data_IF_511820464498
#
_entry.id   IF_511820464498
#
_cell.length_a   1.000
_cell.length_b   1.000
_cell.length_c   1.000
_cell.angle_alpha   90.00
_cell.angle_beta   90.00
_cell.angle_gamma   90.00
#
_symmetry.space_group_name_H-M   'P 1'
#
loop_
_entity.id
_entity.type
_entity.pdbx_description
1 polymer ?
#
# COMPACT_ATOMS: atom_id res chain seq x y z
N UNK A 1 7.09 18.30 -41.42
CA UNK A 1 8.86 18.70 -40.50
C UNK A 1 7.95 18.64 -39.24
N UNK A 2 8.73 18.43 -38.38
CA UNK A 2 8.25 18.41 -36.73
C UNK A 2 8.76 19.23 -35.69
N UNK A 3 8.12 20.00 -35.04
CA UNK A 3 8.64 20.66 -33.65
C UNK A 3 7.75 20.79 -32.91
N UNK A 4 8.51 20.14 -31.93
CA UNK A 4 7.93 20.23 -30.19
C UNK A 4 8.05 21.03 -29.12
N UNK A 5 7.01 20.88 -28.79
CA UNK A 5 6.96 22.19 -27.83
C UNK A 5 6.96 21.80 -26.26
N UNK A 6 8.14 22.49 -25.60
CA UNK A 6 9.08 21.91 -24.94
C UNK A 6 8.81 23.00 -23.56
N UNK A 7 8.42 22.98 -22.87
CA UNK A 7 8.09 23.84 -21.70
C UNK A 7 8.93 23.79 -20.37
N UNK A 8 10.15 24.25 -20.25
CA UNK A 8 11.24 24.34 -18.96
C UNK A 8 10.81 24.99 -18.14
N UNK A 9 10.71 24.24 -16.76
CA UNK A 9 10.31 25.10 -15.64
C UNK A 9 10.82 26.50 -14.94
N UNK A 10 9.81 27.43 -14.05
CA UNK A 10 10.37 28.74 -13.77
C UNK A 10 9.97 28.57 -12.04
N UNK A 11 11.05 29.10 -11.45
CA UNK A 11 10.75 29.15 -10.65
C UNK A 11 10.48 30.84 -10.07
N UNK A 12 9.37 30.13 -9.50
CA UNK A 12 9.11 32.03 -8.79
C UNK A 12 9.34 31.98 -7.22
N UNK A 13 10.32 32.24 -6.47
CA UNK A 13 10.76 33.01 -5.14
C UNK A 13 9.95 34.10 -5.65
N UNK A 14 9.06 34.40 -4.41
CA UNK A 14 8.53 35.55 -3.98
C UNK A 14 8.56 35.18 -2.16
N UNK A 15 9.16 36.85 -1.90
CA UNK A 15 9.06 36.90 -0.46
C UNK A 15 8.46 37.77 0.29
N UNK A 16 7.49 36.75 1.15
CA UNK A 16 6.46 37.70 1.94
C UNK A 16 7.36 37.91 3.06
N UNK A 17 8.07 38.87 3.13
CA UNK A 17 8.29 39.33 4.74
C UNK A 17 7.84 40.22 5.33
N UNK A 18 6.88 39.53 6.11
CA UNK A 18 6.53 40.34 7.23
C UNK A 18 6.82 39.57 8.78
N UNK A 19 7.34 40.80 9.72
CA UNK A 19 8.41 40.71 10.53
C UNK A 19 7.25 40.49 11.52
N UNK A 20 7.29 39.94 12.84
CA UNK A 20 6.84 39.92 13.98
C UNK A 20 7.40 38.83 15.07
N UNK A 21 7.95 39.06 15.58
CA UNK A 21 8.64 38.45 16.70
C UNK A 21 7.89 37.86 17.35
N UNK A 22 7.56 36.58 17.49
CA UNK A 22 7.04 35.94 18.46
C UNK A 22 7.99 34.25 18.59
N UNK A 23 8.27 34.16 19.69
CA UNK A 23 8.66 32.80 19.75
C UNK A 23 7.91 31.57 19.17
N UNK A 24 7.85 31.12 18.45
CA UNK A 24 7.40 29.74 17.58
C UNK A 24 7.84 28.96 16.88
N UNK A 25 8.47 27.87 17.87
CA UNK A 25 8.57 26.49 18.30
C UNK A 25 8.99 25.69 16.84
N UNK A 26 10.32 25.58 16.03
CA UNK A 26 10.88 24.51 15.72
C UNK A 26 9.86 23.48 15.99
N UNK A 27 8.43 23.05 15.25
CA UNK A 27 7.79 21.99 14.87
C UNK A 27 8.78 20.49 15.18
N UNK A 28 9.47 20.23 16.16
CA UNK A 28 10.56 19.38 16.63
C UNK A 28 9.36 18.41 17.05
N UNK A 29 8.70 17.78 16.10
CA UNK A 29 7.42 16.45 16.36
C UNK A 29 8.03 15.24 16.28
N UNK A 30 9.07 14.99 17.12
CA UNK A 30 9.64 13.72 17.69
C UNK A 30 7.77 13.47 18.58
N UNK A 31 7.27 13.05 18.07
CA UNK A 31 6.37 12.36 19.12
C UNK A 31 6.72 10.74 18.82
N UNK A 32 7.84 10.58 19.94
CA UNK A 32 7.61 9.46 20.16
C UNK A 32 6.42 8.19 20.15
N UNK A 33 5.79 7.99 19.50
CA UNK A 33 4.61 7.05 18.87
C UNK A 33 5.17 5.92 19.44
N UNK A 34 5.67 5.70 20.82
CA UNK A 34 5.68 4.04 21.41
C UNK A 34 3.91 3.21 21.45
N UNK A 35 3.89 2.08 20.33
CA UNK A 35 3.15 1.36 19.28
C UNK A 35 2.30 0.71 20.77
N UNK A 36 1.17 0.85 20.69
CA UNK A 36 0.46 0.38 22.19
C UNK A 36 0.58 -1.08 22.03
N UNK A 37 0.63 -1.44 23.68
CA UNK A 37 0.75 -3.14 23.65
C UNK A 37 -0.24 -4.02 23.28
N UNK A 38 -1.14 -3.62 23.34
CA UNK A 38 -2.29 -4.28 22.87
C UNK A 38 -2.68 -4.19 20.33
N UNK A 39 -1.71 -3.59 20.31
CA UNK A 39 -1.30 -3.50 18.75
C UNK A 39 -0.01 -4.78 18.48
N UNK A 40 0.76 -4.38 19.85
CA UNK A 40 2.20 -5.49 19.69
C UNK A 40 1.39 -6.87 19.94
N UNK A 41 0.86 -6.99 20.69
CA UNK A 41 0.29 -8.32 20.85
C UNK A 41 -0.44 -8.71 20.13
N UNK A 42 -1.49 -8.42 18.78
CA UNK A 42 -2.16 -8.69 18.29
C UNK A 42 -1.27 -8.97 16.98
N UNK A 43 0.01 -8.23 16.61
CA UNK A 43 1.19 -8.20 15.56
C UNK A 43 1.60 -9.62 15.80
N UNK A 44 2.42 -9.94 17.10
CA UNK A 44 3.14 -10.79 17.32
C UNK A 44 2.23 -12.34 17.44
N UNK A 45 1.10 -12.34 17.58
CA UNK A 45 0.25 -12.97 17.50
C UNK A 45 0.05 -14.19 16.22
N UNK A 46 -0.27 -13.19 15.65
CA UNK A 46 -0.28 -13.09 14.20
C UNK A 46 0.80 -13.13 12.92
N UNK A 47 1.93 -12.48 13.22
CA UNK A 47 2.99 -12.56 12.45
C UNK A 47 4.24 -12.56 13.39
N UNK A 48 4.38 -14.09 13.62
CA UNK A 48 5.49 -14.24 15.12
C UNK A 48 6.79 -13.80 14.62
N UNK A 49 7.70 -13.00 15.38
CA UNK A 49 9.05 -12.47 15.01
C UNK A 49 9.06 -11.04 13.90
N UNK A 50 7.99 -10.51 13.40
CA UNK A 50 7.40 -9.45 12.43
C UNK A 50 8.15 -8.21 13.63
N UNK A 51 9.19 -6.91 12.84
CA UNK A 51 8.99 -6.14 13.60
C UNK A 51 8.13 -4.78 13.05
N UNK A 52 7.61 -3.88 14.14
CA UNK A 52 6.79 -3.20 13.66
C UNK A 52 7.58 -1.26 13.40
N UNK A 53 7.24 -1.34 12.20
CA UNK A 53 8.16 -0.59 12.13
C UNK A 53 7.23 0.85 11.16
N UNK A 54 6.29 1.12 11.30
CA UNK A 54 4.85 2.27 11.32
C UNK A 54 3.78 1.71 12.09
N UNK A 55 3.26 2.98 12.50
CA UNK A 55 2.29 2.85 12.96
C UNK A 55 1.04 4.34 12.77
N UNK A 56 0.03 4.01 12.45
CA UNK A 56 -1.08 4.69 12.29
C UNK A 56 -2.04 4.51 13.10
N UNK A 57 -3.70 5.80 13.56
CA UNK A 57 -4.32 5.77 13.69
C UNK A 57 -5.28 6.34 13.92
N UNK A 58 -6.51 6.24 12.87
CA UNK A 58 -7.30 7.36 12.50
C UNK A 58 -8.98 7.36 13.14
N UNK A 59 -9.71 7.62 12.64
CA UNK A 59 -11.52 7.71 13.18
C UNK A 59 -11.55 6.13 12.64
N UNK A 60 -10.98 5.57 11.11
CA UNK A 60 -11.67 4.69 10.53
C UNK A 60 -10.86 3.17 11.59
N UNK A 61 -9.75 2.79 11.57
CA UNK A 61 -9.22 1.88 12.65
C UNK A 61 -7.57 2.46 12.82
N UNK A 62 -6.74 1.42 12.88
CA UNK A 62 -5.35 1.18 12.64
C UNK A 62 -4.48 0.68 11.96
N UNK A 63 -3.68 1.56 11.35
CA UNK A 63 -2.76 0.72 10.10
C UNK A 63 -1.61 0.65 10.46
N UNK A 64 -1.15 -0.52 10.50
CA UNK A 64 0.80 -0.66 11.34
C UNK A 64 1.31 -1.60 9.88
N UNK A 65 2.51 -1.13 9.62
CA UNK A 65 3.36 -1.31 9.00
C UNK A 65 4.04 -2.10 9.71
N UNK A 66 4.32 -3.91 9.24
CA UNK A 66 5.24 -4.86 9.63
C UNK A 66 6.04 -4.54 8.59
N UNK A 67 7.30 -5.54 9.43
CA UNK A 67 8.41 -6.45 8.43
C UNK A 67 8.49 -7.79 8.80
N UNK A 68 7.92 -8.42 8.07
CA UNK A 68 7.56 -9.89 8.17
C UNK A 68 8.65 -10.60 7.23
N UNK A 69 9.50 -11.87 7.56
CA UNK A 69 10.11 -12.34 7.13
C UNK A 69 11.21 -11.59 5.96
N UNK A 70 11.41 -10.35 6.29
CA UNK A 70 11.96 -9.36 5.05
C UNK A 70 10.65 -9.26 4.10
N UNK A 71 9.47 -9.42 4.37
CA UNK A 71 8.63 -8.75 3.39
C UNK A 71 7.61 -7.09 4.28
N UNK A 72 7.32 -6.00 3.06
CA UNK A 72 6.59 -5.13 3.95
C UNK A 72 5.34 -5.67 4.05
N UNK A 73 4.77 -5.22 4.97
CA UNK A 73 2.93 -5.50 4.88
C UNK A 73 2.34 -4.72 5.98
N UNK A 74 1.16 -4.29 5.35
CA UNK A 74 0.19 -3.08 5.48
C UNK A 74 -0.42 -3.95 6.47
N UNK A 75 -0.53 -3.74 7.79
CA UNK A 75 -1.95 -4.49 8.56
C UNK A 75 -2.87 -3.47 9.12
N UNK A 76 -4.05 -4.01 8.35
CA UNK A 76 -5.13 -3.54 9.10
C UNK A 76 -5.85 -3.69 10.35
N UNK A 77 -6.24 -3.01 11.82
CA UNK A 77 -6.79 -3.54 12.62
C UNK A 77 -8.00 -2.60 12.43
N UNK A 78 -9.42 -2.84 13.11
CA UNK A 78 -10.11 -2.09 13.61
C UNK A 78 -10.28 -1.95 14.90
N UNK A 79 -11.25 -0.66 15.37
CA UNK A 79 -11.84 -0.08 16.24
C UNK A 79 -10.99 -0.63 17.96
N UNK A 80 -11.42 -2.41 18.38
CA UNK A 80 -11.08 -3.37 18.97
C UNK A 80 -9.81 -3.86 18.67
N UNK A 81 -8.85 -3.79 17.94
CA UNK A 81 -7.61 -3.62 17.38
C UNK A 81 -8.18 -5.56 16.57
N UNK A 82 -8.89 -5.74 16.50
CA UNK A 82 -9.41 -6.68 15.77
C UNK A 82 -8.75 -7.02 14.21
N UNK A 83 -8.06 -8.04 13.68
CA UNK A 83 -7.66 -8.25 12.20
C UNK A 83 -8.43 -8.09 11.06
N UNK A 84 -8.76 -6.90 10.64
CA UNK A 84 -9.25 -6.86 8.93
C UNK A 84 -8.97 -7.27 7.89
N UNK A 85 -7.43 -6.83 7.63
CA UNK A 85 -6.59 -7.33 6.30
C UNK A 85 -5.31 -7.17 6.49
N UNK A 86 -4.45 -8.01 5.59
CA UNK A 86 -2.91 -7.54 5.20
C UNK A 86 -2.96 -7.59 3.82
N UNK A 87 -1.76 -6.65 3.68
CA UNK A 87 -2.02 -6.38 2.34
C UNK A 87 0.00 -5.87 2.26
N UNK A 88 0.41 -6.77 1.18
CA UNK A 88 1.63 -6.64 0.85
C UNK A 88 1.95 -7.06 -0.61
N UNK A 89 2.96 -6.59 -1.43
CA UNK A 89 2.90 -6.75 -2.75
C UNK A 89 3.83 -8.33 -2.52
N UNK A 90 3.69 -9.37 -3.90
CA UNK A 90 4.28 -10.67 -3.67
C UNK A 90 4.65 -10.16 -5.68
N UNK A 91 5.50 -11.35 -5.79
CA UNK A 91 6.33 -11.37 -7.23
C UNK A 91 4.83 -12.01 -8.20
N UNK A 92 4.86 -12.18 -9.09
CA UNK A 92 4.03 -12.75 -9.98
C UNK A 92 4.07 -14.39 -9.89
N UNK A 93 5.31 -14.86 -10.14
CA UNK A 93 5.72 -16.39 -9.47
C UNK A 93 5.14 -17.01 -8.27
N UNK A 94 4.86 -15.98 -7.52
CA UNK A 94 4.07 -16.46 -5.99
C UNK A 94 2.65 -16.53 -5.93
N UNK A 95 2.15 -16.11 -7.41
CA UNK A 95 0.88 -16.47 -7.53
C UNK A 95 0.16 -17.60 -8.01
N UNK A 96 -1.12 -18.33 -7.11
CA UNK A 96 -2.06 -19.11 -7.83
C UNK A 96 -1.65 -19.32 -9.50
N UNK A 97 -1.37 -20.68 -9.73
CA UNK A 97 -1.48 -20.98 -11.49
C UNK A 97 -2.50 -20.97 -12.21
N UNK A 98 -3.95 -21.35 -11.22
CA UNK A 98 -5.19 -21.04 -12.10
C UNK A 98 -5.67 -19.52 -12.06
N UNK A 99 -5.18 -18.37 -11.18
CA UNK A 99 -5.41 -17.43 -11.56
C UNK A 99 -4.70 -16.99 -12.64
N UNK A 100 -3.05 -17.50 -13.06
CA UNK A 100 -2.43 -16.49 -13.88
C UNK A 100 -2.62 -16.96 -14.95
N UNK A 101 -3.43 -18.20 -15.36
CA UNK A 101 -4.13 -19.03 -16.15
C UNK A 101 -5.29 -18.74 -16.74
N UNK A 102 -6.19 -17.84 -16.02
CA UNK A 102 -7.69 -17.14 -16.27
C UNK A 102 -6.65 -15.99 -16.27
N UNK A 103 -5.91 -14.92 -15.91
CA UNK A 103 -5.85 -13.76 -16.26
C UNK A 103 -4.84 -13.93 -18.14
N UNK A 104 -4.35 -14.97 -17.97
CA UNK A 104 -3.44 -15.12 -19.58
C UNK A 104 -4.46 -15.62 -20.66
N UNK A 105 -5.41 -16.63 -20.35
CA UNK A 105 -6.38 -16.73 -21.45
C UNK A 105 -7.82 -15.27 -21.19
N UNK A 106 -7.28 -14.25 -20.45
CA UNK A 106 -8.57 -12.96 -20.89
C UNK A 106 -8.54 -11.87 -21.80
N UNK A 107 -9.16 -10.71 -21.85
CA UNK A 107 -9.27 -9.91 -22.53
C UNK A 107 -7.69 -9.26 -22.46
N UNK A 108 -6.82 -9.12 -21.54
CA UNK A 108 -5.37 -8.53 -20.42
C UNK A 108 -4.92 -9.33 -21.05
N UNK A 109 -4.46 -10.58 -21.94
CA UNK A 109 -3.31 -11.15 -22.22
C UNK A 109 -2.13 -10.50 -22.61
N UNK A 110 -2.52 -9.12 -23.63
CA UNK A 110 -1.48 -8.68 -24.25
C UNK A 110 -1.12 -7.43 -23.31
N UNK A 111 -1.66 -7.17 -21.42
CA UNK A 111 -1.44 -6.09 -20.53
C UNK A 111 -0.17 -7.21 -20.25
N UNK A 112 0.61 -5.77 -19.40
CA UNK A 112 1.87 -6.43 -18.77
C UNK A 112 1.82 -6.18 -17.35
N UNK A 113 1.81 -7.09 -16.56
CA UNK A 113 1.53 -7.00 -14.80
C UNK A 113 2.82 -6.26 -14.29
N UNK A 114 2.09 -4.90 -13.88
CA UNK A 114 2.77 -3.81 -13.13
C UNK A 114 3.21 -4.39 -11.80
N UNK A 115 1.82 -4.64 -11.06
CA UNK A 115 2.55 -4.71 -9.91
C UNK A 115 1.10 -6.32 -9.24
N UNK A 116 1.58 -6.78 -8.50
CA UNK A 116 0.88 -7.92 -7.69
C UNK A 116 0.43 -8.19 -6.06
N UNK A 117 -0.54 -7.37 -6.04
CA UNK A 117 -0.58 -7.17 -4.47
C UNK A 117 -1.65 -8.27 -3.68
N UNK A 118 -0.99 -8.56 -2.62
CA UNK A 118 -1.81 -9.64 -1.85
C UNK A 118 -2.67 -9.05 -1.03
N UNK A 119 -4.23 -9.21 -0.72
CA UNK A 119 -4.91 -9.14 0.57
C UNK A 119 -5.32 -10.01 1.48
N UNK A 120 -4.82 -10.62 2.48
CA UNK A 120 -5.88 -11.49 3.11
C UNK A 120 -6.71 -10.59 3.79
N UNK A 121 -8.03 -11.45 4.14
CA UNK A 121 -9.18 -10.76 5.05
C UNK A 121 -10.11 -12.51 5.56
N UNK A 122 -10.79 -11.67 6.72
CA UNK A 122 -11.40 -12.96 6.81
C UNK A 122 -12.25 -13.71 6.26
N UNK A 123 -12.67 -13.19 4.97
CA UNK A 123 -13.55 -13.64 4.02
C UNK A 123 -12.66 -14.54 2.94
N UNK A 124 -11.17 -14.34 3.02
CA UNK A 124 -10.27 -15.58 1.73
C UNK A 124 -9.04 -14.17 1.66
N UNK A 125 -8.27 -14.72 0.49
CA UNK A 125 -7.43 -14.26 0.15
C UNK A 125 -7.75 -13.71 -1.30
N UNK A 126 -7.20 -12.48 -1.75
CA UNK A 126 -7.32 -11.87 -2.77
C UNK A 126 -6.36 -11.41 -3.80
N UNK A 127 -6.10 -11.54 -4.67
CA UNK A 127 -4.94 -10.99 -5.69
C UNK A 127 -5.24 -9.69 -6.33
N UNK A 128 -4.88 -8.66 -6.35
CA UNK A 128 -5.35 -7.01 -7.10
C UNK A 128 -3.61 -7.06 -8.09
N UNK A 129 -4.09 -7.40 -9.48
CA UNK A 129 -3.16 -6.64 -10.23
C UNK A 129 -3.69 -5.37 -10.64
N UNK A 130 -2.30 -4.95 -10.51
CA UNK A 130 -2.28 -3.61 -11.63
C UNK A 130 -1.48 -3.64 -12.93
N UNK A 131 -2.13 -3.44 -13.69
CA UNK A 131 -1.71 -4.52 -15.20
C UNK A 131 -1.59 -3.29 -16.13
N UNK A 132 -0.91 -2.62 -17.01
CA UNK A 132 -0.37 -2.01 -17.73
C UNK A 132 -0.08 -2.44 -19.48
N UNK A 133 -0.87 -1.42 -20.34
CA UNK A 133 -1.01 -2.14 -22.17
C UNK A 133 -1.31 0.20 -22.40
N UNK A 134 0.10 0.01 -23.42
CA UNK A 134 0.62 1.34 -23.46
C UNK A 134 0.26 2.49 -22.64
N UNK A 135 -0.77 3.65 -22.71
CA UNK A 135 -1.05 4.37 -21.74
C UNK A 135 -2.29 3.63 -20.64
N UNK A 136 -2.96 2.81 -21.30
CA UNK A 136 -4.21 2.21 -20.28
C UNK A 136 -3.42 1.54 -19.18
N UNK A 137 -4.47 1.92 -18.12
CA UNK A 137 -3.86 0.90 -16.61
C UNK A 137 -4.95 0.36 -16.29
N UNK A 138 -5.25 -0.91 -16.14
CA UNK A 138 -6.37 -1.52 -15.49
C UNK A 138 -6.25 -2.48 -13.92
N UNK A 139 -6.93 -2.17 -13.10
CA UNK A 139 -6.81 -3.02 -11.64
C UNK A 139 -8.17 -4.46 -12.07
N UNK A 140 -7.25 -5.47 -11.94
CA UNK A 140 -8.45 -6.61 -11.83
C UNK A 140 -8.24 -7.85 -10.05
N UNK A 141 -8.92 -8.07 -9.82
CA UNK A 141 -9.08 -8.36 -8.52
C UNK A 141 -9.60 -10.11 -8.68
N UNK A 142 -9.02 -11.12 -8.22
CA UNK A 142 -9.23 -12.62 -8.01
C UNK A 142 -9.38 -12.89 -7.05
N UNK A 143 -10.22 -13.61 -6.38
CA UNK A 143 -10.37 -14.66 -5.42
C UNK A 143 -9.21 -16.03 -5.42
N UNK A 144 -9.57 -16.49 -4.15
CA UNK A 144 -8.32 -17.98 -4.11
C UNK A 144 -9.02 -18.95 -5.00
N UNK A 145 -10.25 -18.83 -5.72
CA UNK A 145 -10.56 -19.60 -6.37
C UNK A 145 -10.46 -19.53 -7.70
N UNK A 146 -9.45 -18.33 -8.26
CA UNK A 146 -9.85 -17.78 -9.90
C UNK A 146 -10.45 -16.89 -9.76
N UNK A 147 -11.49 -16.56 -9.24
CA UNK A 147 -12.71 -16.02 -10.23
C UNK A 147 -12.16 -14.64 -9.63
N UNK A 148 -12.48 -13.76 -11.46
CA UNK A 148 -12.27 -12.35 -11.20
C UNK A 148 -13.76 -11.56 -10.76
N UNK A 149 -13.38 -11.00 -10.23
CA UNK A 149 -14.32 -10.24 -9.61
C UNK A 149 -14.62 -8.79 -9.81
N UNK A 150 -13.49 -7.91 -10.14
CA UNK A 150 -13.58 -6.97 -10.84
C UNK A 150 -12.34 -6.49 -11.40
#
# INVERSE_FOLDING_TARGET
>A
MKLKVSFTAILFMSYCLFLTVGCQQKKQGSDDKSVPQAIQKVIQIKYPGATITDYDKDTAGVEVDIKDKGVKKEVLLGKNNEWLSTKFDIHAEDVPVDIMDNLTNSAYHEYKIDEVTQIDKPSGTFYVFKLEHENNEVRLTFNSEAQLLK
#
